data_IF_763087084672
#
_entry.id   IF_763087084672
#
_cell.length_a   1.000
_cell.length_b   1.000
_cell.length_c   1.000
_cell.angle_alpha   90.00
_cell.angle_beta   90.00
_cell.angle_gamma   90.00
#
_symmetry.space_group_name_H-M   'P 1'
#
loop_
_entity.id
_entity.type
_entity.pdbx_description
1 polymer ?
#
# COMPACT_ATOMS: atom_id res chain seq x y z
N UNK A 1 1.82 -43.44 22.40
CA UNK A 1 2.43 -42.69 21.73
C UNK A 1 2.58 -42.15 20.03
N UNK A 2 1.82 -43.13 19.45
CA UNK A 2 1.71 -42.58 17.81
C UNK A 2 0.45 -41.80 17.68
N UNK A 3 -0.43 -41.59 18.31
CA UNK A 3 -1.30 -40.65 18.25
C UNK A 3 -0.94 -38.85 18.52
N UNK A 4 -0.02 -39.04 19.40
CA UNK A 4 0.77 -37.50 19.44
C UNK A 4 1.55 -37.66 18.28
N UNK A 5 1.52 -38.08 17.40
CA UNK A 5 2.64 -38.07 15.89
C UNK A 5 1.70 -37.45 14.92
N UNK A 6 0.27 -37.87 14.67
CA UNK A 6 -0.49 -37.43 13.75
C UNK A 6 -0.96 -35.90 14.43
N UNK A 7 -1.55 -36.01 15.50
CA UNK A 7 -1.52 -34.45 16.01
C UNK A 7 -0.52 -33.14 15.72
N UNK A 8 0.66 -33.91 15.82
CA UNK A 8 1.91 -32.83 15.44
C UNK A 8 2.02 -32.45 13.98
N UNK A 9 1.72 -33.59 13.09
CA UNK A 9 1.91 -32.68 11.90
C UNK A 9 0.97 -32.73 10.94
N UNK A 10 -0.62 -32.99 11.91
CA UNK A 10 -1.64 -31.37 11.53
C UNK A 10 -1.10 -30.30 12.40
N UNK A 11 -1.36 -30.39 13.09
CA UNK A 11 -0.52 -28.84 13.87
C UNK A 11 0.35 -28.20 12.76
N UNK A 12 1.21 -29.07 12.34
CA UNK A 12 2.28 -28.06 11.22
C UNK A 12 1.60 -27.85 9.71
N UNK A 13 1.15 -28.19 9.66
CA UNK A 13 0.38 -28.69 8.10
C UNK A 13 -1.26 -26.89 8.15
N UNK A 14 -1.44 -27.28 9.25
CA UNK A 14 -2.35 -26.05 9.63
C UNK A 14 -1.75 -25.20 9.77
N UNK A 15 -0.60 -24.58 10.34
CA UNK A 15 0.36 -23.42 10.76
C UNK A 15 0.81 -22.97 9.05
N UNK A 16 1.14 -23.91 8.26
CA UNK A 16 1.88 -24.13 7.35
C UNK A 16 0.90 -23.25 5.92
N UNK A 17 -0.43 -23.87 6.06
CA UNK A 17 -1.52 -23.34 5.34
C UNK A 17 -1.96 -21.74 5.62
N UNK A 18 -1.53 -21.64 7.04
CA UNK A 18 -2.37 -20.28 7.66
C UNK A 18 -1.15 -19.04 7.26
N UNK A 19 0.04 -19.48 7.32
CA UNK A 19 1.35 -18.77 6.87
C UNK A 19 1.27 -18.56 5.11
N UNK A 20 1.32 -19.22 4.57
CA UNK A 20 1.13 -19.10 3.01
C UNK A 20 -0.12 -18.23 3.05
N UNK A 21 -1.50 -18.50 3.50
CA UNK A 21 -2.64 -17.98 3.09
C UNK A 21 -2.20 -16.69 3.76
N UNK A 22 -2.03 -15.93 4.88
CA UNK A 22 -1.46 -14.63 5.03
C UNK A 22 -0.53 -14.25 4.17
N UNK A 23 0.27 -14.62 3.30
CA UNK A 23 1.68 -14.49 2.55
C UNK A 23 1.43 -14.10 1.37
N UNK A 24 0.22 -14.54 1.24
CA UNK A 24 -0.23 -14.94 -0.20
C UNK A 24 -1.43 -13.09 -0.31
N UNK A 25 -1.61 -12.57 0.92
CA UNK A 25 -2.23 -10.98 0.99
C UNK A 25 -1.13 -9.73 1.05
N UNK A 26 -0.04 -10.67 1.04
CA UNK A 26 1.12 -9.52 1.12
C UNK A 26 2.22 -9.93 0.04
N UNK A 27 2.37 -10.55 -0.68
CA UNK A 27 3.29 -11.01 -1.69
C UNK A 27 4.07 -9.69 -2.51
N UNK A 28 3.84 -8.86 -2.24
CA UNK A 28 3.92 -7.18 -2.69
C UNK A 28 5.19 -7.13 -2.26
N UNK A 29 6.40 -7.06 -2.37
CA UNK A 29 7.55 -6.03 -1.94
C UNK A 29 7.27 -5.08 -2.51
N UNK A 30 6.84 -4.08 -1.41
CA UNK A 30 7.30 -2.72 -1.82
C UNK A 30 8.05 -1.90 -2.09
N UNK A 31 8.98 -2.53 -1.50
CA UNK A 31 10.74 -2.12 -1.48
C UNK A 31 11.42 -3.33 -2.33
N UNK A 32 10.94 -3.69 -3.13
CA UNK A 32 11.90 -4.68 -4.12
C UNK A 32 12.63 -4.09 -4.90
N UNK A 33 13.72 -4.54 -5.19
CA UNK A 33 15.13 -3.43 -5.91
C UNK A 33 15.06 -3.69 -7.23
N UNK A 34 13.66 -3.35 -7.64
CA UNK A 34 13.31 -3.59 -9.14
C UNK A 34 13.94 -2.15 -9.38
N UNK A 35 15.49 -1.89 -10.05
CA UNK A 35 15.68 -0.74 -10.90
C UNK A 35 14.68 -0.03 -11.34
N UNK A 36 14.72 1.21 -10.91
CA UNK A 36 13.91 2.30 -11.31
C UNK A 36 14.53 2.84 -12.88
N UNK A 37 13.84 2.13 -13.96
CA UNK A 37 13.78 1.88 -15.20
C UNK A 37 14.01 3.17 -15.78
N UNK A 38 15.08 3.95 -16.82
CA UNK A 38 14.73 5.28 -17.01
C UNK A 38 12.98 6.08 -17.07
N UNK A 39 12.48 6.46 -16.50
CA UNK A 39 10.91 6.73 -16.58
C UNK A 39 11.42 8.22 -17.39
N UNK A 40 11.57 8.22 -18.67
CA UNK A 40 11.54 9.37 -19.27
C UNK A 40 10.48 10.16 -18.91
N UNK A 41 10.46 11.18 -18.40
CA UNK A 41 9.24 12.08 -17.96
C UNK A 41 9.32 13.02 -18.92
N UNK A 42 8.40 12.19 -19.85
CA UNK A 42 8.13 12.65 -21.50
C UNK A 42 6.47 12.92 -21.33
N UNK A 43 6.09 13.07 -19.77
CA UNK A 43 4.81 13.12 -20.27
C UNK A 43 4.22 14.83 -19.81
N UNK A 44 2.79 15.47 -19.77
CA UNK A 44 2.63 16.75 -19.64
C UNK A 44 2.91 16.87 -18.38
N UNK A 45 3.35 17.80 -18.21
CA UNK A 45 4.15 18.88 -16.83
C UNK A 45 2.49 18.87 -16.03
N UNK A 46 2.38 18.61 -14.78
CA UNK A 46 1.57 18.26 -13.89
C UNK A 46 1.90 19.19 -12.46
N UNK A 47 0.47 19.47 -12.26
CA UNK A 47 0.60 20.60 -11.15
C UNK A 47 -0.90 20.80 -10.56
N UNK A 48 -0.80 21.51 -9.78
CA UNK A 48 -2.17 21.83 -8.61
C UNK A 48 -2.14 20.47 -7.76
N UNK A 49 -2.97 20.58 -7.09
CA UNK A 49 -2.98 19.44 -5.61
C UNK A 49 -3.79 18.56 -5.53
N UNK A 50 -3.55 17.24 -5.33
CA UNK A 50 -4.09 16.26 -5.01
C UNK A 50 -4.26 15.78 -3.88
N UNK A 51 -5.34 15.60 -3.62
CA UNK A 51 -5.93 15.17 -2.40
C UNK A 51 -6.44 13.74 -2.52
N UNK A 52 -6.00 13.35 -0.88
CA UNK A 52 -6.87 11.86 -0.54
C UNK A 52 -6.89 11.64 1.02
N UNK A 53 -7.70 10.88 0.96
CA UNK A 53 -7.70 10.38 2.64
C UNK A 53 -7.87 8.96 2.67
N UNK A 54 -7.11 8.41 3.91
CA UNK A 54 -7.26 6.91 4.07
C UNK A 54 -6.75 6.10 4.88
N UNK A 55 -5.82 5.01 5.37
CA UNK A 55 -5.62 4.52 6.31
C UNK A 55 -4.17 5.13 6.97
N UNK A 56 -4.13 5.35 8.48
CA UNK A 56 -3.19 5.53 9.05
C UNK A 56 -2.12 4.47 8.78
N UNK A 57 -2.22 3.32 8.72
CA UNK A 57 -1.26 2.18 8.31
C UNK A 57 -0.55 2.49 7.03
N UNK A 58 -1.07 3.20 6.39
CA UNK A 58 -0.38 3.93 5.00
C UNK A 58 0.52 4.75 5.44
N UNK A 59 0.61 5.75 5.89
CA UNK A 59 1.21 6.73 6.15
C UNK A 59 2.59 7.26 5.78
N UNK A 60 3.48 5.76 6.14
CA UNK A 60 4.78 5.88 5.85
C UNK A 60 4.89 6.20 4.35
N UNK A 61 4.19 4.95 3.43
CA UNK A 61 4.51 4.76 2.45
C UNK A 61 3.66 6.37 1.64
N UNK A 62 2.45 6.63 2.40
CA UNK A 62 2.37 7.82 1.62
C UNK A 62 3.30 9.31 1.68
N UNK A 63 3.97 9.34 2.95
CA UNK A 63 5.14 10.18 3.01
C UNK A 63 5.99 10.26 2.24
N UNK A 64 6.83 8.90 1.70
CA UNK A 64 7.45 8.45 0.51
C UNK A 64 7.02 8.68 -0.68
N UNK A 65 6.44 8.54 -1.21
CA UNK A 65 5.26 8.62 -2.39
C UNK A 65 5.34 10.05 -2.55
N UNK A 66 4.42 10.61 -1.28
CA UNK A 66 4.69 12.32 -1.45
C UNK A 66 5.84 13.45 -2.04
N UNK A 67 6.80 13.20 -1.28
CA UNK A 67 8.00 13.42 -1.06
C UNK A 67 8.76 12.97 -2.64
N UNK A 68 8.86 11.90 -3.10
CA UNK A 68 9.29 11.19 -4.81
C UNK A 68 8.19 12.31 -5.91
N UNK A 69 6.93 12.06 -5.08
CA UNK A 69 6.32 12.75 -6.55
C UNK A 69 6.45 14.59 -6.44
N UNK A 70 6.90 14.98 -5.44
CA UNK A 70 7.10 16.27 -5.56
C UNK A 70 8.24 16.67 -6.23
N UNK A 71 9.36 15.88 -5.75
CA UNK A 71 10.84 15.96 -6.73
C UNK A 71 10.83 15.67 -8.46
N UNK A 72 9.69 15.01 -8.37
CA UNK A 72 9.73 14.37 -9.75
C UNK A 72 8.45 15.99 -10.65
N UNK A 73 7.72 16.21 -9.51
CA UNK A 73 6.59 17.48 -9.99
C UNK A 73 6.98 18.64 -9.25
N UNK A 74 7.66 19.32 -9.26
CA UNK A 74 7.51 20.49 -8.64
C UNK A 74 6.28 21.54 -8.61
N UNK A 75 5.32 21.55 -9.59
CA UNK A 75 4.44 22.26 -9.93
C UNK A 75 3.01 21.45 -9.05
N UNK A 76 3.31 20.45 -8.43
CA UNK A 76 2.16 19.20 -8.13
C UNK A 76 2.27 19.11 -6.53
N UNK A 77 1.50 19.11 -5.79
CA UNK A 77 1.34 19.21 -4.22
C UNK A 77 0.13 17.83 -3.88
N UNK A 78 0.82 17.06 -2.71
CA UNK A 78 -0.05 15.91 -2.55
C UNK A 78 -0.20 15.82 -0.87
N UNK A 79 -1.56 16.20 -1.05
CA UNK A 79 -1.97 15.98 0.70
C UNK A 79 -2.62 14.67 0.81
N UNK A 80 -2.54 14.31 2.23
CA UNK A 80 -2.98 13.25 3.11
C UNK A 80 -3.75 12.49 4.00
N UNK A 81 -4.73 13.03 4.29
CA UNK A 81 -5.32 13.03 5.51
C UNK A 81 -5.08 11.45 6.04
N UNK A 82 -5.27 11.20 7.35
CA UNK A 82 -4.62 9.64 8.01
C UNK A 82 -6.25 9.10 8.39
N UNK A 83 -7.49 9.66 8.00
CA UNK A 83 -8.21 9.42 8.93
C UNK A 83 -9.08 7.61 8.76
N UNK A 84 -8.38 6.96 7.82
CA UNK A 84 -8.95 5.59 8.11
C UNK A 84 -9.67 5.13 6.90
N UNK A 85 -9.26 3.95 6.30
CA UNK A 85 -9.78 3.15 5.03
C UNK A 85 -11.35 3.26 4.93
N UNK A 86 -12.15 3.96 6.29
CA UNK A 86 -13.53 3.87 5.95
C UNK A 86 -13.98 5.15 5.50
N UNK A 87 -13.45 6.48 5.95
CA UNK A 87 -13.45 7.56 5.62
C UNK A 87 -12.80 7.95 4.32
N UNK A 88 -11.61 7.43 4.00
CA UNK A 88 -11.35 7.70 2.40
C UNK A 88 -12.02 6.76 1.57
N UNK A 89 -13.21 5.80 1.43
CA UNK A 89 -13.80 4.99 0.96
C UNK A 89 -15.21 6.21 0.53
N UNK A 90 -15.73 7.02 1.78
CA UNK A 90 -16.59 7.91 2.11
C UNK A 90 -16.43 8.78 1.23
N UNK A 91 -15.05 9.29 1.33
CA UNK A 91 -14.61 10.52 0.34
C UNK A 91 -14.58 10.35 -0.92
N UNK A 92 -14.43 9.36 -1.34
CA UNK A 92 -14.07 9.25 -2.99
C UNK A 92 -15.32 8.95 -3.55
N UNK A 93 -16.63 8.08 -2.66
CA UNK A 93 -18.00 8.37 -3.24
C UNK A 93 -18.84 9.38 -3.04
N UNK A 94 -18.32 10.38 -2.44
CA UNK A 94 -18.93 12.15 -1.93
C UNK A 94 -17.79 12.76 -2.70
N UNK A 95 -17.19 12.73 -3.74
CA UNK A 95 -15.89 13.34 -4.20
C UNK A 95 -15.15 14.23 -3.13
N UNK A 96 -14.98 14.40 -2.24
CA UNK A 96 -14.18 15.12 -1.24
C UNK A 96 -12.68 14.58 -1.29
N UNK A 97 -12.37 13.34 -1.70
CA UNK A 97 -10.80 13.34 -1.97
C UNK A 97 -10.99 12.78 -3.63
N UNK A 98 -9.84 13.01 -4.00
CA UNK A 98 -9.21 12.15 -5.60
C UNK A 98 -8.55 10.87 -5.89
N UNK A 99 -8.13 10.32 -4.23
CA UNK A 99 -7.58 9.38 -3.94
C UNK A 99 -7.75 9.04 -2.50
N UNK A 100 -7.36 7.48 -2.25
CA UNK A 100 -7.97 6.88 -0.92
C UNK A 100 -6.87 5.38 -1.10
N UNK A 101 -7.23 5.23 0.44
CA UNK A 101 -6.08 3.64 0.42
C UNK A 101 -6.49 3.30 2.20
#
# INVERSE_FOLDING_TARGET
>A
MKALRFGRHAAIAVIAAGALALAACGSDNATGNTPAGNQTSAGPKVTGTLTGIGSSAQGAAMDAWKSGFAAANSGATVQYSPDGSGAGRKAILDGSAQFAG
#
